data_IF_353953864933
#
_entry.id   IF_353953864933
#
_cell.length_a   1.000
_cell.length_b   1.000
_cell.length_c   1.000
_cell.angle_alpha   90.00
_cell.angle_beta   90.00
_cell.angle_gamma   90.00
#
_symmetry.space_group_name_H-M   'P 1'
#
loop_
_entity.id
_entity.type
_entity.pdbx_description
1 polymer ?
#
# COMPACT_ATOMS: atom_id res chain seq x y z
N UNK A 1 24.20 23.82 -16.43
CA UNK A 1 22.92 23.02 -15.45
C UNK A 1 21.96 23.84 -15.70
N UNK A 2 21.03 23.84 -17.28
CA UNK A 2 19.90 24.28 -17.38
C UNK A 2 19.47 23.68 -18.12
N UNK A 3 18.74 22.36 -17.59
CA UNK A 3 17.69 21.34 -18.74
C UNK A 3 16.55 20.51 -17.70
N UNK A 4 16.13 21.32 -16.69
CA UNK A 4 15.60 21.26 -15.96
C UNK A 4 13.98 21.63 -16.13
N UNK A 5 14.22 22.55 -16.90
CA UNK A 5 13.07 23.15 -17.29
C UNK A 5 11.99 22.77 -18.23
N UNK A 6 11.98 21.70 -18.85
CA UNK A 6 11.20 21.02 -20.29
C UNK A 6 10.08 20.13 -18.83
N UNK A 7 8.59 21.17 -18.68
CA UNK A 7 8.03 20.79 -18.29
C UNK A 7 7.36 19.05 -17.73
N UNK A 8 7.96 18.74 -16.95
CA UNK A 8 7.81 17.15 -16.61
C UNK A 8 6.57 16.98 -16.69
N UNK A 9 6.28 15.61 -17.00
CA UNK A 9 5.01 14.45 -16.88
C UNK A 9 4.00 14.79 -16.31
N UNK A 10 2.69 15.76 -16.61
CA UNK A 10 1.46 15.80 -15.87
C UNK A 10 0.21 14.85 -15.89
N UNK A 11 0.20 14.01 -15.26
CA UNK A 11 -1.11 13.17 -15.61
C UNK A 11 -2.31 14.05 -15.73
N UNK A 12 -2.62 15.11 -15.78
CA UNK A 12 -3.34 15.88 -15.85
C UNK A 12 -3.61 16.65 -17.13
N UNK A 13 -2.75 16.61 -18.25
CA UNK A 13 -2.64 16.72 -19.11
C UNK A 13 -2.17 15.62 -20.37
N UNK A 14 -1.68 14.45 -19.70
CA UNK A 14 -2.19 13.13 -20.36
C UNK A 14 -3.26 13.15 -21.57
N UNK A 15 -2.66 12.16 -22.73
CA UNK A 15 -3.91 11.73 -23.59
C UNK A 15 -4.95 11.16 -23.53
N UNK A 16 -6.36 11.21 -23.79
CA UNK A 16 -7.14 10.28 -23.21
C UNK A 16 -7.10 9.08 -23.27
N UNK A 17 -6.43 8.48 -24.37
CA UNK A 17 -5.93 6.73 -24.03
C UNK A 17 -4.90 6.63 -23.22
N UNK A 18 -4.29 6.84 -22.37
CA UNK A 18 -3.38 6.94 -21.46
C UNK A 18 -3.78 7.18 -20.06
N UNK A 19 -4.49 8.31 -20.17
CA UNK A 19 -5.57 8.26 -18.95
C UNK A 19 -6.68 7.50 -18.51
N UNK A 20 -7.41 6.25 -19.71
CA UNK A 20 -7.95 5.32 -19.95
C UNK A 20 -7.36 4.31 -19.38
N UNK A 21 -6.07 3.93 -19.46
CA UNK A 21 -4.79 3.42 -19.39
C UNK A 21 -5.17 3.01 -17.42
N UNK A 22 -4.52 4.35 -17.12
CA UNK A 22 -4.05 4.43 -15.87
C UNK A 22 -5.63 4.51 -14.80
N UNK A 23 -6.69 5.13 -15.27
CA UNK A 23 -7.75 4.89 -14.58
C UNK A 23 -7.96 3.51 -14.36
N UNK A 24 -8.14 2.61 -15.50
CA UNK A 24 -8.60 1.01 -15.16
C UNK A 24 -7.71 0.64 -14.34
N UNK A 25 -6.23 0.87 -14.61
CA UNK A 25 -5.62 0.56 -13.37
C UNK A 25 -5.40 0.63 -12.11
N UNK A 26 -6.10 2.21 -11.88
CA UNK A 26 -6.67 2.96 -10.34
C UNK A 26 -7.71 2.09 -10.12
N UNK A 27 -8.82 1.52 -10.80
CA UNK A 27 -10.09 0.98 -10.19
C UNK A 27 -9.47 -0.22 -10.32
N UNK A 28 -8.61 -1.23 -10.59
CA UNK A 28 -8.24 -2.41 -10.25
C UNK A 28 -7.56 -2.37 -8.80
N UNK A 29 -6.48 -1.40 -8.81
CA UNK A 29 -6.06 -1.22 -7.86
C UNK A 29 -6.87 -0.71 -5.99
N UNK A 30 -8.17 -0.07 -6.78
CA UNK A 30 -8.74 0.46 -5.65
C UNK A 30 -9.61 -0.90 -4.84
N UNK A 31 -10.39 -2.10 -6.11
CA UNK A 31 -10.69 -3.24 -5.54
C UNK A 31 -9.47 -4.07 -4.70
N UNK A 32 -8.23 -4.10 -5.20
CA UNK A 32 -7.66 -4.59 -4.58
C UNK A 32 -7.08 -4.57 -3.12
N UNK A 33 -7.06 -3.03 -3.11
CA UNK A 33 -7.01 -2.75 -1.51
C UNK A 33 -8.36 -2.97 -0.62
N UNK A 34 -9.59 -2.64 -1.38
CA UNK A 34 -10.86 -2.96 -0.54
C UNK A 34 -10.66 -4.64 -0.17
N UNK A 35 -10.33 -5.21 -1.23
CA UNK A 35 -10.44 -6.77 -0.69
C UNK A 35 -9.57 -7.22 0.14
N UNK A 36 -8.29 -6.51 0.00
CA UNK A 36 -7.01 -6.88 0.64
C UNK A 36 -7.92 -6.54 2.25
N UNK A 37 -8.17 -5.66 2.52
CA UNK A 37 -8.61 -4.99 4.22
C UNK A 37 -10.02 -5.96 4.55
N UNK A 38 -11.00 -6.12 3.76
CA UNK A 38 -12.13 -7.06 3.60
C UNK A 38 -11.31 -8.52 4.24
N UNK A 39 -9.99 -9.14 4.24
CA UNK A 39 -9.14 -9.95 4.35
C UNK A 39 -8.98 -10.16 5.68
N UNK A 40 -7.90 -8.49 5.92
CA UNK A 40 -7.44 -8.47 7.43
C UNK A 40 -8.61 -8.34 7.93
N UNK A 41 -9.70 -8.04 8.12
CA UNK A 41 -10.44 -8.13 9.18
C UNK A 41 -11.01 -9.29 9.18
N UNK A 42 -11.38 -10.00 8.16
CA UNK A 42 -12.50 -11.27 8.08
C UNK A 42 -11.25 -12.36 8.94
N UNK A 43 -9.85 -12.22 8.56
CA UNK A 43 -8.82 -13.77 9.13
C UNK A 43 -8.09 -13.14 9.89
N UNK A 44 -7.91 -12.11 10.00
CA UNK A 44 -6.64 -11.94 11.45
C UNK A 44 -7.48 -10.94 12.46
N UNK A 45 -7.92 -9.94 11.88
CA UNK A 45 -8.56 -8.77 12.93
C UNK A 45 -7.66 -7.37 13.11
N UNK A 46 -8.06 -6.84 13.48
CA UNK A 46 -7.48 -5.15 13.61
C UNK A 46 -7.52 -4.88 14.86
N UNK A 47 -6.52 -5.78 16.05
CA UNK A 47 -6.35 -5.86 17.34
C UNK A 47 -4.65 -6.40 17.11
N UNK A 48 -4.19 -5.66 17.88
CA UNK A 48 -2.77 -6.09 18.33
C UNK A 48 -2.81 -7.66 19.19
N UNK A 49 -3.70 -7.67 19.69
CA UNK A 49 -3.89 -9.21 20.38
C UNK A 49 -4.33 -9.87 19.16
N UNK A 50 -4.81 -9.57 18.31
CA UNK A 50 -5.53 -11.16 17.34
C UNK A 50 -4.56 -11.31 16.43
N UNK A 51 -3.78 -10.31 15.86
CA UNK A 51 -2.62 -9.69 14.88
C UNK A 51 -1.62 -11.16 15.78
N UNK A 52 -1.12 -11.22 16.81
CA UNK A 52 -0.21 -11.86 18.10
C UNK A 52 -0.81 -13.28 17.72
N UNK A 53 -2.11 -13.78 18.11
CA UNK A 53 -2.93 -14.55 18.11
C UNK A 53 -2.41 -15.42 16.64
N UNK A 54 -3.17 -14.63 15.81
CA UNK A 54 -2.63 -15.16 14.10
C UNK A 54 -1.69 -15.45 14.07
N UNK A 55 -0.18 -14.78 13.88
CA UNK A 55 1.06 -15.55 13.91
C UNK A 55 1.76 -16.60 14.43
N UNK A 56 1.49 -15.54 16.32
CA UNK A 56 1.70 -16.68 17.23
C UNK A 56 1.14 -18.29 17.60
N UNK A 57 -0.27 -18.23 17.08
CA UNK A 57 -0.69 -18.96 17.85
C UNK A 57 -1.60 -18.84 18.92
N UNK A 58 -2.51 -19.60 19.66
CA UNK A 58 -3.25 -19.50 20.78
C UNK A 58 -3.86 -21.17 21.23
N UNK A 59 -3.39 -21.14 22.45
CA UNK A 59 -4.91 -22.58 23.18
C UNK A 59 -5.45 -22.02 23.85
N UNK A 60 -5.63 -20.74 24.05
CA UNK A 60 -6.06 -20.53 25.32
C UNK A 60 -7.72 -19.95 25.19
N UNK A 61 -8.42 -20.38 24.05
CA UNK A 61 -9.66 -19.96 23.46
C UNK A 61 -10.55 -21.32 22.74
N UNK A 62 -11.70 -20.96 22.26
CA UNK A 62 -12.92 -21.83 21.71
C UNK A 62 -12.42 -22.52 20.47
N UNK A 63 -11.36 -21.72 19.68
CA UNK A 63 -10.38 -22.19 18.66
C UNK A 63 -9.16 -22.28 18.70
N UNK A 64 -8.40 -23.60 18.23
CA UNK A 64 -6.73 -23.21 18.44
C UNK A 64 -6.38 -22.95 17.29
N UNK A 65 -5.30 -22.20 17.73
CA UNK A 65 -5.11 -21.10 16.41
C UNK A 65 -3.28 -21.86 16.64
N UNK A 66 -3.39 -21.99 15.23
CA UNK A 66 -1.63 -23.00 15.25
C UNK A 66 -0.58 -21.69 14.68
N UNK A 67 0.33 -21.75 15.23
CA UNK A 67 1.66 -20.70 14.80
C UNK A 67 1.69 -20.94 13.30
N UNK A 68 2.05 -19.83 12.91
CA UNK A 68 2.47 -20.09 11.19
C UNK A 68 4.10 -20.47 11.32
N UNK A 69 4.13 -21.25 9.68
CA UNK A 69 5.72 -21.55 9.95
C UNK A 69 6.46 -20.43 8.90
N UNK A 70 7.79 -20.92 9.21
CA UNK A 70 8.63 -20.51 8.55
C UNK A 70 8.18 -20.03 6.61
N UNK A 71 7.96 -21.16 6.14
CA UNK A 71 7.42 -21.17 4.89
C UNK A 71 6.08 -20.52 4.51
N UNK A 72 5.04 -20.60 5.42
CA UNK A 72 3.79 -19.23 5.17
C UNK A 72 4.19 -18.46 5.11
N UNK A 73 4.87 -17.94 6.32
CA UNK A 73 5.84 -16.44 6.25
C UNK A 73 6.63 -16.18 4.79
N UNK A 74 7.49 -16.78 4.53
CA UNK A 74 8.42 -17.17 3.44
C UNK A 74 7.11 -16.57 1.83
N UNK A 75 6.40 -17.61 1.83
CA UNK A 75 5.14 -17.71 0.84
C UNK A 75 4.66 -15.98 0.59
N UNK A 76 3.84 -15.69 1.65
CA UNK A 76 3.33 -14.60 2.01
C UNK A 76 4.74 -13.69 1.48
N UNK A 77 5.97 -13.23 2.62
CA UNK A 77 6.97 -11.94 2.32
C UNK A 77 7.46 -12.04 0.76
N UNK A 78 7.30 -13.36 0.06
CA UNK A 78 7.71 -13.36 -1.46
C UNK A 78 6.80 -12.71 -2.43
N UNK A 79 5.52 -13.23 -1.98
CA UNK A 79 4.39 -12.29 -2.65
C UNK A 79 4.26 -11.00 -2.94
N UNK A 80 3.92 -10.46 -1.64
CA UNK A 80 4.17 -9.16 -1.11
C UNK A 80 4.90 -8.32 -1.68
N UNK A 81 6.39 -8.76 -1.51
CA UNK A 81 7.81 -8.01 -1.98
C UNK A 81 7.24 -7.70 -3.30
N UNK A 82 7.22 -8.72 -3.93
CA UNK A 82 6.73 -8.09 -5.36
C UNK A 82 5.44 -7.00 -5.97
N UNK A 83 4.60 -7.77 -5.38
CA UNK A 83 3.06 -7.07 -5.75
C UNK A 83 3.45 -5.44 -5.10
N UNK A 84 3.61 -5.37 -3.76
CA UNK A 84 3.54 -4.02 -3.28
C UNK A 84 4.63 -3.32 -3.68
N UNK A 85 6.17 -3.46 -4.23
CA UNK A 85 6.89 -3.25 -4.78
C UNK A 85 6.20 -2.17 -6.37
N UNK A 86 5.55 -3.40 -6.95
CA UNK A 86 5.30 -2.73 -7.84
C UNK A 86 4.05 -1.77 -8.26
N UNK A 87 3.23 -2.24 -7.56
CA UNK A 87 1.68 -1.27 -6.88
C UNK A 87 2.54 0.45 -6.33
N UNK A 88 3.10 0.09 -5.53
CA UNK A 88 4.16 1.13 -5.01
C UNK A 88 4.76 2.32 -5.59
N UNK A 89 5.56 1.82 -6.74
CA UNK A 89 5.93 2.60 -8.27
C UNK A 89 5.07 2.81 -9.18
N UNK A 90 3.89 2.45 -9.32
CA UNK A 90 3.77 2.99 -10.46
C UNK A 90 2.32 4.12 -9.69
N UNK A 91 1.79 3.99 -8.34
CA UNK A 91 1.07 4.78 -7.37
C UNK A 91 2.02 6.08 -7.39
N UNK A 92 3.13 5.50 -6.73
CA UNK A 92 3.78 6.80 -6.90
C UNK A 92 4.39 7.22 -7.92
N UNK A 93 4.67 6.96 -8.99
CA UNK A 93 4.94 7.98 -10.16
C UNK A 93 3.57 8.37 -10.87
N UNK A 94 2.50 8.07 -10.73
CA UNK A 94 1.45 8.77 -10.94
C UNK A 94 1.42 10.15 -10.26
N UNK A 95 1.52 9.81 -8.93
CA UNK A 95 1.08 10.40 -7.79
C UNK A 95 2.13 12.10 -8.04
N UNK A 96 3.23 11.54 -7.88
CA UNK A 96 4.83 13.06 -8.20
C UNK A 96 4.54 13.18 -9.61
N UNK A 97 3.60 12.75 -10.66
CA UNK A 97 3.03 13.39 -11.27
C UNK A 97 1.78 14.34 -11.47
N UNK A 98 0.89 14.63 -10.72
CA UNK A 98 0.09 15.73 -10.04
C UNK A 98 0.57 16.80 -9.53
N UNK A 99 -0.38 17.91 -9.18
CA UNK A 99 -0.51 19.05 -8.94
C UNK A 99 -0.27 18.87 -7.43
N UNK A 100 -0.36 17.84 -6.79
CA UNK A 100 -0.41 18.21 -5.51
C UNK A 100 1.21 18.85 -4.89
N UNK A 101 1.21 19.60 -3.53
CA UNK A 101 2.41 20.10 -3.03
C UNK A 101 3.23 19.69 -3.02
N UNK A 102 4.69 19.66 -3.04
CA UNK A 102 5.95 18.87 -3.26
C UNK A 102 6.09 18.11 -1.77
N UNK A 103 5.66 18.94 -0.51
CA UNK A 103 5.57 19.07 1.13
C UNK A 103 4.87 17.37 1.10
N UNK A 104 3.44 17.39 0.40
CA UNK A 104 2.53 16.40 0.77
C UNK A 104 3.28 15.06 0.23
N UNK A 105 3.79 14.74 -1.26
CA UNK A 105 4.53 14.30 -1.97
C UNK A 105 5.51 13.50 -1.24
N UNK A 106 6.29 14.19 -0.89
CA UNK A 106 7.46 13.54 0.04
C UNK A 106 6.88 12.93 1.40
N UNK A 107 5.94 13.54 2.04
CA UNK A 107 5.38 12.80 2.98
C UNK A 107 4.55 11.59 2.90
N UNK A 108 3.56 11.82 2.14
CA UNK A 108 2.83 10.81 1.22
C UNK A 108 3.74 9.75 0.93
N UNK A 109 4.92 9.77 0.18
CA UNK A 109 5.32 8.93 -0.55
C UNK A 109 6.45 8.23 0.71
N UNK A 110 6.97 8.73 1.75
CA UNK A 110 7.68 8.42 3.04
C UNK A 110 6.75 7.61 4.20
N UNK A 111 5.60 7.95 3.77
CA UNK A 111 4.84 7.53 4.81
C UNK A 111 4.31 6.03 4.42
N UNK A 112 4.30 5.66 3.19
CA UNK A 112 3.65 4.83 1.99
C UNK A 112 4.45 3.62 2.31
N UNK A 113 5.77 4.10 1.79
CA UNK A 113 7.27 3.46 1.77
C UNK A 113 7.83 2.38 2.68
N UNK A 114 7.51 3.33 4.20
CA UNK A 114 7.89 2.65 5.78
C UNK A 114 6.78 1.96 6.17
N UNK A 115 5.84 2.22 5.94
CA UNK A 115 4.53 1.39 6.40
C UNK A 115 4.72 -0.48 4.79
N UNK A 116 4.96 -0.29 3.86
CA UNK A 116 5.08 -1.72 3.31
C UNK A 116 6.46 -2.07 3.58
N UNK A 117 7.42 -1.52 4.15
CA UNK A 117 8.55 -2.05 5.14
C UNK A 117 8.57 -2.80 5.72
N UNK A 118 7.54 -1.81 7.30
CA UNK A 118 7.18 -2.65 8.13
C UNK A 118 6.13 -3.94 7.77
N UNK A 119 5.16 -3.47 6.88
CA UNK A 119 4.51 -4.79 6.54
C UNK A 119 5.23 -5.98 6.04
N UNK A 120 6.27 -5.88 5.50
CA UNK A 120 6.75 -7.32 5.35
C UNK A 120 7.54 -7.38 6.68
N UNK A 121 8.31 -6.77 7.36
CA UNK A 121 9.06 -7.26 8.56
C UNK A 121 8.23 -8.04 10.08
N UNK A 122 6.91 -7.15 9.78
CA UNK A 122 6.11 -7.19 10.86
C UNK A 122 5.73 -8.44 11.33
N UNK A 123 5.09 -9.69 10.07
CA UNK A 123 5.00 -10.89 10.77
C UNK A 123 6.10 -11.62 10.98
N UNK A 124 7.29 -11.52 10.49
CA UNK A 124 8.72 -12.08 11.22
C UNK A 124 9.25 -11.56 13.08
N UNK A 125 9.21 -10.84 12.97
CA UNK A 125 9.06 -9.65 14.59
C UNK A 125 7.85 -10.72 15.16
N UNK A 126 6.79 -10.53 15.31
CA UNK A 126 5.40 -11.13 15.72
C UNK A 126 5.84 -12.62 16.05
N UNK A 127 6.36 -13.60 15.02
CA UNK A 127 6.40 -14.66 14.97
C UNK A 127 7.76 -15.07 15.53
N UNK A 128 8.64 -14.29 15.68
CA UNK A 128 9.96 -15.24 16.15
C UNK A 128 10.32 -14.25 17.05
N UNK A 129 10.43 -13.24 17.37
CA UNK A 129 10.05 -11.49 18.14
C UNK A 129 9.07 -11.97 19.59
N UNK A 130 8.50 -10.42 19.88
CA UNK A 130 7.68 -10.30 20.85
C UNK A 130 6.57 -10.43 20.23
N UNK A 131 5.38 -10.59 20.81
CA UNK A 131 3.98 -10.33 20.62
C UNK A 131 4.15 -8.87 20.60
N UNK A 132 4.02 -8.19 21.44
CA UNK A 132 4.27 -6.79 21.62
C UNK A 132 4.28 -5.78 20.07
N UNK A 133 5.48 -6.81 18.91
CA UNK A 133 5.03 -6.30 17.96
C UNK A 133 4.21 -6.14 16.66
N UNK A 134 3.75 -6.63 17.48
CA UNK A 134 1.63 -6.34 16.57
C UNK A 134 1.01 -5.74 16.65
N UNK A 135 1.88 -4.17 17.90
CA UNK A 135 1.31 -2.59 17.32
C UNK A 135 2.01 -1.98 16.20
N UNK A 136 3.70 -2.61 16.09
CA UNK A 136 4.56 -2.21 14.62
C UNK A 136 3.27 -2.57 13.59
N UNK A 137 2.96 -3.96 13.57
CA UNK A 137 2.17 -4.75 12.34
C UNK A 137 1.09 -3.38 11.96
N UNK A 138 -0.10 -3.42 13.24
CA UNK A 138 -0.87 -2.15 12.82
C UNK A 138 -1.14 -1.56 12.78
N UNK A 139 0.67 -0.58 12.96
CA UNK A 139 0.67 1.02 13.19
C UNK A 139 1.10 0.66 10.98
N UNK A 140 2.12 -0.27 10.86
CA UNK A 140 2.51 0.00 9.52
C UNK A 140 1.33 -0.78 8.20
N UNK A 141 0.27 -1.28 8.97
CA UNK A 141 -1.06 -1.34 8.02
C UNK A 141 -1.70 0.02 7.46
N UNK A 142 -1.85 0.78 8.92
CA UNK A 142 -2.51 2.26 8.85
C UNK A 142 -1.47 3.19 8.56
N UNK A 143 -0.17 3.23 8.48
CA UNK A 143 0.40 4.00 7.60
C UNK A 143 0.73 3.58 6.29
N UNK A 144 0.71 2.55 5.64
CA UNK A 144 0.73 2.14 4.16
C UNK A 144 -0.60 2.42 3.87
N UNK A 145 -1.67 1.54 4.54
CA UNK A 145 -2.84 1.66 4.08
C UNK A 145 -3.42 3.26 3.62
N UNK A 146 -3.11 4.01 4.51
CA UNK A 146 -3.31 6.03 4.58
C UNK A 146 -2.62 6.36 3.46
N UNK A 147 -1.54 6.05 3.56
CA UNK A 147 -0.18 6.26 2.37
C UNK A 147 -1.27 6.32 0.60
N UNK A 148 -1.05 4.90 0.36
CA UNK A 148 -1.62 4.19 -0.69
C UNK A 148 -3.14 4.84 -0.89
N UNK A 149 -4.00 4.94 -0.24
CA UNK A 149 -5.69 6.00 -0.07
C UNK A 149 -5.29 7.39 -0.57
N UNK A 150 -4.04 7.77 -0.50
CA UNK A 150 -3.95 9.43 -0.49
C UNK A 150 -3.51 9.23 -1.94
N UNK A 151 -2.17 8.37 -2.07
CA UNK A 151 -1.54 7.98 -3.53
C UNK A 151 -3.05 7.39 -4.72
N UNK A 152 -3.31 6.62 -4.45
CA UNK A 152 -4.84 6.74 -4.74
C UNK A 152 -5.88 7.37 -5.66
N UNK A 153 -6.49 8.27 -4.44
CA UNK A 153 -7.67 9.11 -4.21
C UNK A 153 -7.02 10.36 -5.44
N UNK A 154 -5.97 11.15 -4.76
CA UNK A 154 -5.67 12.39 -5.39
C UNK A 154 -4.91 12.18 -7.13
N UNK A 155 -4.39 10.72 -7.44
CA UNK A 155 -3.97 10.37 -8.73
C UNK A 155 -5.60 10.11 -10.07
N UNK A 156 -6.38 9.40 -8.79
CA UNK A 156 -7.45 9.54 -9.70
C UNK A 156 -8.22 10.68 -10.02
N UNK A 157 -8.18 11.72 -8.92
CA UNK A 157 -8.76 12.66 -8.81
C UNK A 157 -8.18 13.52 -10.21
N UNK A 158 -6.74 13.80 -10.28
CA UNK A 158 -6.10 14.43 -11.26
C UNK A 158 -6.60 13.46 -12.91
N UNK A 159 -6.38 12.42 -13.00
CA UNK A 159 -6.56 11.54 -14.09
C UNK A 159 -7.94 11.91 -14.62
N UNK A 160 -8.70 12.08 -13.14
CA UNK A 160 -10.51 12.43 -14.49
C UNK A 160 -10.60 13.81 -14.06
N UNK A 161 -9.81 15.56 -13.74
CA UNK A 161 -10.06 16.08 -13.40
C UNK A 161 -9.07 16.73 -14.96
N UNK A 162 -9.07 16.03 -15.38
CA UNK A 162 -7.47 16.37 -17.11
C UNK A 162 -8.67 16.87 -18.07
N UNK A 163 -8.09 17.95 -18.37
CA UNK A 163 -8.37 18.62 -19.85
C UNK A 163 -7.34 18.17 -20.83
N UNK A 164 -7.82 17.68 -22.16
CA UNK A 164 -6.59 17.50 -23.07
C UNK A 164 -6.80 19.16 -23.76
N UNK A 165 -5.89 19.42 -23.63
CA UNK A 165 -5.55 20.76 -24.56
C UNK A 165 -5.31 20.51 -25.83
N UNK A 166 -6.56 21.13 -26.65
CA UNK A 166 -6.80 20.42 -27.98
C UNK A 166 -6.10 19.90 -29.21
N UNK A 167 -5.79 18.84 -29.84
CA UNK A 167 -5.47 19.03 -31.29
C UNK A 167 -5.69 19.70 -31.97
#
# INVERSE_FOLDING_TARGET
>A
MREFGKGGFSLKRAPRRLRLVYGGFLVLTAIGFATQFGFEIGRIGVTPAAIATFYRGSESGDVMVFPKTAAQLLEVTHAHAFVMAIVFLILAHLFVSTSAPETLKMVVLTVAFVGTVGDLMSPWLVRYGAASCAWLALGSWIAQGAGNLVLLVVSSWECLSGQENGS
#
